data_IF_287404850975
#
_entry.id   IF_287404850975
#
_cell.length_a   1.000
_cell.length_b   1.000
_cell.length_c   1.000
_cell.angle_alpha   90.00
_cell.angle_beta   90.00
_cell.angle_gamma   90.00
#
_symmetry.space_group_name_H-M   'P 1'
#
loop_
_entity.id
_entity.type
_entity.pdbx_description
1 polymer ?
#
# COMPACT_ATOMS: atom_id res chain seq x y z
N UNK A 1 -42.36 33.08 38.73
CA UNK A 1 -42.28 34.23 39.27
C UNK A 1 -41.72 35.27 38.47
N UNK A 2 -42.05 35.14 37.02
CA UNK A 2 -41.92 36.00 36.03
C UNK A 2 -42.48 37.54 35.41
N UNK A 3 -43.38 37.76 36.42
CA UNK A 3 -44.74 38.14 35.81
C UNK A 3 -44.83 39.73 36.67
N UNK A 4 -43.55 39.75 37.78
CA UNK A 4 -43.51 40.87 38.55
C UNK A 4 -42.19 42.22 37.89
N UNK A 5 -41.51 41.27 37.13
CA UNK A 5 -40.13 42.28 37.12
C UNK A 5 -40.76 43.30 36.41
N UNK A 6 -41.33 42.99 34.82
CA UNK A 6 -42.06 44.05 34.31
C UNK A 6 -42.73 45.43 35.09
N UNK A 7 -43.42 45.09 36.60
CA UNK A 7 -44.09 46.45 36.73
C UNK A 7 -43.11 46.84 37.67
N UNK A 8 -41.65 46.14 37.75
CA UNK A 8 -40.80 46.45 39.00
C UNK A 8 -39.80 47.85 37.78
N UNK A 9 -39.81 47.66 36.37
CA UNK A 9 -39.26 48.16 34.96
C UNK A 9 -39.68 50.05 35.18
N UNK A 10 -39.19 50.54 34.78
CA UNK A 10 -39.26 52.12 34.68
C UNK A 10 -39.07 52.24 32.65
N UNK A 11 -40.76 52.56 32.48
CA UNK A 11 -40.45 52.87 31.03
C UNK A 11 -40.20 53.72 30.18
N UNK A 12 -38.87 54.33 30.78
CA UNK A 12 -37.61 54.94 30.07
C UNK A 12 -36.81 53.99 29.41
N UNK A 13 -35.98 53.80 30.93
CA UNK A 13 -34.60 52.91 30.48
C UNK A 13 -35.05 51.44 30.41
N UNK A 14 -35.89 51.21 30.83
CA UNK A 14 -36.43 49.46 30.77
C UNK A 14 -35.85 48.61 32.12
N UNK A 15 -35.25 49.59 32.91
CA UNK A 15 -34.47 48.64 33.78
C UNK A 15 -35.46 49.06 35.48
N UNK A 16 -35.04 48.08 36.50
CA UNK A 16 -35.34 48.50 37.44
C UNK A 16 -35.23 50.07 38.56
N UNK A 17 -36.43 50.35 38.54
CA UNK A 17 -36.52 52.09 39.05
C UNK A 17 -35.55 51.94 40.48
N UNK A 18 -34.91 52.76 39.62
CA UNK A 18 -33.41 53.71 40.50
C UNK A 18 -33.81 55.31 40.85
N UNK A 19 -33.81 55.44 42.47
CA UNK A 19 -34.77 56.40 42.85
C UNK A 19 -35.90 56.95 42.47
N UNK A 20 -37.28 56.18 42.73
CA UNK A 20 -38.31 56.30 41.93
C UNK A 20 -38.94 57.76 42.10
N UNK A 21 -39.36 58.52 41.37
CA UNK A 21 -39.89 59.95 41.39
C UNK A 21 -41.74 59.30 41.05
N UNK A 22 -42.30 60.50 42.14
CA UNK A 22 -43.94 59.84 41.68
C UNK A 22 -44.28 61.68 40.76
N UNK A 23 -44.48 61.37 39.88
CA UNK A 23 -45.54 62.36 39.56
C UNK A 23 -47.16 62.59 39.92
N UNK A 24 -46.92 64.10 40.26
CA UNK A 24 -48.88 64.28 40.21
C UNK A 24 -50.07 63.46 39.60
N UNK A 25 -49.69 63.19 38.51
CA UNK A 25 -50.55 61.80 37.91
C UNK A 25 -49.96 60.59 38.04
N UNK A 26 -49.80 60.29 39.13
CA UNK A 26 -49.09 59.30 40.16
C UNK A 26 -48.31 58.09 38.88
N UNK A 27 -47.88 58.80 38.06
CA UNK A 27 -46.74 57.47 37.26
C UNK A 27 -45.60 57.67 38.22
N UNK A 28 -44.99 56.93 37.85
CA UNK A 28 -43.22 56.85 38.95
C UNK A 28 -42.60 56.67 37.54
N UNK A 29 -41.29 57.21 37.63
CA UNK A 29 -40.07 57.26 36.80
C UNK A 29 -38.53 57.33 37.57
N UNK A 30 -37.53 57.02 36.75
CA UNK A 30 -36.13 57.32 37.98
C UNK A 30 -36.00 58.76 37.64
N UNK A 31 -35.28 59.17 38.97
CA UNK A 31 -34.82 60.78 38.95
C UNK A 31 -34.07 61.31 37.75
N UNK A 32 -33.15 60.38 37.14
CA UNK A 32 -32.53 60.60 36.35
C UNK A 32 -32.69 60.25 34.70
N UNK A 33 -33.90 59.74 34.95
CA UNK A 33 -34.48 59.69 33.69
C UNK A 33 -35.69 61.24 33.65
N UNK A 34 -36.71 60.89 34.68
CA UNK A 34 -37.20 62.49 34.49
C UNK A 34 -36.02 63.98 34.72
N UNK A 35 -35.03 63.88 34.51
CA UNK A 35 -33.91 64.92 34.47
C UNK A 35 -33.72 64.95 32.93
N UNK A 36 -33.32 63.79 32.40
CA UNK A 36 -33.37 63.69 30.84
C UNK A 36 -34.44 64.23 30.07
N UNK A 37 -35.73 64.16 30.31
CA UNK A 37 -36.86 64.36 30.21
C UNK A 37 -37.22 65.79 30.02
N UNK A 38 -36.81 66.62 31.36
CA UNK A 38 -36.79 67.86 31.43
C UNK A 38 -35.98 68.59 30.50
N UNK A 39 -34.96 68.46 30.87
CA UNK A 39 -33.61 68.90 29.92
C UNK A 39 -33.97 69.00 28.10
N UNK A 40 -34.57 67.81 27.74
CA UNK A 40 -35.17 67.65 26.46
C UNK A 40 -36.05 69.04 26.15
N UNK A 41 -37.09 69.19 27.20
CA UNK A 41 -38.73 69.84 27.45
C UNK A 41 -37.88 71.26 27.26
N UNK A 42 -36.71 71.86 28.09
CA UNK A 42 -36.51 73.19 27.87
C UNK A 42 -36.22 74.33 27.34
N UNK A 43 -36.88 73.96 25.80
CA UNK A 43 -36.82 74.44 24.79
C UNK A 43 -37.66 75.45 23.97
N UNK A 44 -39.00 75.66 25.74
CA UNK A 44 -40.10 76.90 25.11
C UNK A 44 -40.47 77.12 26.63
N UNK A 45 -39.36 77.98 26.97
CA UNK A 45 -40.16 79.02 28.59
C UNK A 45 -39.65 80.36 28.61
N UNK A 46 -40.13 81.33 27.82
CA UNK A 46 -39.43 82.68 28.04
C UNK A 46 -40.10 83.42 29.00
N UNK A 47 -40.90 83.13 30.12
CA UNK A 47 -41.75 84.03 30.77
C UNK A 47 -42.13 83.24 31.89
N UNK A 48 -41.49 82.56 32.88
CA UNK A 48 -41.40 82.25 33.95
C UNK A 48 -40.24 81.95 35.43
N UNK A 49 -39.57 82.27 35.65
CA UNK A 49 -38.53 81.69 36.42
C UNK A 49 -38.72 80.66 37.15
N UNK A 50 -39.70 80.37 37.89
CA UNK A 50 -39.78 79.38 38.98
C UNK A 50 -40.65 78.01 38.89
N UNK A 51 -40.84 77.97 37.58
CA UNK A 51 -41.55 76.61 37.56
C UNK A 51 -41.16 75.89 36.04
N UNK A 52 -40.81 74.59 35.96
CA UNK A 52 -40.93 73.71 34.36
C UNK A 52 -41.93 73.23 34.10
N UNK A 53 -42.56 73.36 32.75
CA UNK A 53 -43.31 72.38 32.60
C UNK A 53 -43.25 71.37 31.94
N UNK A 54 -43.61 69.90 32.49
CA UNK A 54 -43.39 68.68 32.59
C UNK A 54 -44.50 67.98 31.62
N UNK A 55 -44.25 67.18 30.86
CA UNK A 55 -45.11 66.10 30.35
C UNK A 55 -45.09 64.82 30.38
N UNK A 56 -45.96 63.96 31.14
CA UNK A 56 -45.52 62.73 31.87
C UNK A 56 -45.59 61.48 30.33
N UNK A 57 -44.47 60.69 30.43
CA UNK A 57 -44.21 59.77 28.95
C UNK A 57 -45.47 59.09 29.02
N UNK A 58 -46.06 58.71 29.96
CA UNK A 58 -47.08 57.73 30.10
C UNK A 58 -48.70 57.80 29.83
N UNK A 59 -49.00 58.76 30.46
CA UNK A 59 -50.22 59.50 30.83
C UNK A 59 -50.37 61.08 29.89
N UNK A 60 -49.07 61.72 29.15
CA UNK A 60 -49.23 62.95 28.68
C UNK A 60 -49.58 63.99 29.27
N UNK A 61 -50.47 63.84 30.54
CA UNK A 61 -50.91 65.14 31.05
C UNK A 61 -49.47 65.96 31.62
N UNK A 62 -49.65 67.47 31.27
CA UNK A 62 -48.75 68.54 31.45
C UNK A 62 -48.89 68.68 33.09
N UNK A 63 -47.79 69.24 33.46
CA UNK A 63 -47.80 69.48 35.22
C UNK A 63 -46.18 70.64 35.33
N UNK A 64 -46.86 71.24 36.82
CA UNK A 64 -45.79 72.12 36.51
C UNK A 64 -45.04 71.96 37.67
N UNK A 65 -43.76 71.93 37.12
CA UNK A 65 -42.34 71.03 38.30
C UNK A 65 -41.86 71.99 38.97
N UNK A 66 -41.38 72.68 40.42
CA UNK A 66 -40.95 73.46 41.25
C UNK A 66 -39.37 73.65 40.62
N UNK A 67 -38.96 75.20 40.82
CA UNK A 67 -37.56 75.50 40.86
C UNK A 67 -36.63 74.61 41.13
N UNK A 68 -36.92 73.69 42.06
CA UNK A 68 -35.68 72.79 42.87
C UNK A 68 -35.90 71.95 42.16
N UNK A 69 -36.82 71.07 40.83
CA UNK A 69 -36.55 70.31 39.98
C UNK A 69 -37.07 68.95 40.42
N UNK A 70 -36.56 67.98 39.68
CA UNK A 70 -36.78 66.94 40.62
C UNK A 70 -36.85 66.31 41.77
N UNK A 71 -35.77 67.32 42.57
CA UNK A 71 -35.39 66.63 43.70
C UNK A 71 -36.73 67.25 44.95
N UNK A 72 -37.70 67.98 44.45
CA UNK A 72 -38.46 68.25 45.24
C UNK A 72 -39.99 67.28 44.85
N UNK A 73 -39.88 65.80 43.70
CA UNK A 73 -40.63 65.17 43.80
C UNK A 73 -41.00 64.12 44.68
N UNK A 74 -42.35 63.75 45.14
CA UNK A 74 -41.83 62.70 46.23
C UNK A 74 -41.51 61.11 45.61
N UNK A 75 -40.83 60.65 46.74
CA UNK A 75 -40.04 59.16 46.53
C UNK A 75 -40.97 58.59 46.75
N UNK A 76 -41.13 57.43 45.77
CA UNK A 76 -42.20 55.85 45.92
C UNK A 76 -41.44 54.97 47.05
N UNK A 77 -41.29 55.52 48.28
CA UNK A 77 -40.30 54.53 49.33
C UNK A 77 -41.13 53.05 49.21
N UNK A 78 -42.43 53.19 48.58
CA UNK A 78 -43.28 51.52 48.63
C UNK A 78 -42.41 50.50 47.66
N UNK A 79 -42.22 51.54 46.46
CA UNK A 79 -41.59 50.69 45.54
C UNK A 79 -40.26 50.87 45.38
N UNK A 80 -39.46 51.64 46.26
CA UNK A 80 -37.90 51.35 46.49
C UNK A 80 -37.86 50.29 47.71
N UNK A 81 -38.75 50.05 48.69
CA UNK A 81 -38.38 49.02 49.55
C UNK A 81 -38.58 47.36 48.91
N UNK A 82 -40.08 47.76 47.97
CA UNK A 82 -40.27 46.36 47.30
C UNK A 82 -38.88 45.71 46.10
N UNK A 83 -38.03 46.91 45.52
CA UNK A 83 -37.10 46.58 45.05
C UNK A 83 -35.83 46.40 45.38
N UNK A 84 -35.47 46.88 46.54
CA UNK A 84 -34.42 46.46 47.99
C UNK A 84 -34.56 45.26 47.95
N UNK A 85 -35.65 45.00 48.45
CA UNK A 85 -36.26 43.61 48.90
C UNK A 85 -35.88 42.13 47.65
N UNK A 86 -36.36 42.85 46.62
CA UNK A 86 -35.96 42.06 45.42
C UNK A 86 -34.98 41.81 45.26
N UNK A 87 -33.79 42.79 45.27
CA UNK A 87 -32.80 43.04 44.77
C UNK A 87 -31.61 41.86 46.08
N UNK A 88 -32.40 41.78 47.39
CA UNK A 88 -31.77 41.06 48.53
C UNK A 88 -31.95 39.97 48.45
N UNK A 89 -33.11 39.13 47.36
CA UNK A 89 -33.09 37.68 47.18
C UNK A 89 -32.43 37.41 46.10
N UNK A 90 -31.66 36.50 46.51
CA UNK A 90 -30.16 36.59 45.76
C UNK A 90 -30.42 35.67 44.42
N UNK A 91 -30.62 36.56 43.18
CA UNK A 91 -31.29 36.42 42.06
C UNK A 91 -29.38 36.42 41.40
N UNK A 92 -28.96 35.48 41.88
CA UNK A 92 -27.34 35.09 41.10
C UNK A 92 -27.43 34.92 39.70
N UNK A 93 -28.39 34.52 39.62
CA UNK A 93 -28.49 34.46 37.85
C UNK A 93 -28.73 35.70 36.93
N UNK A 94 -28.40 36.46 37.13
CA UNK A 94 -29.03 37.41 36.36
C UNK A 94 -27.29 38.05 35.62
N UNK A 95 -27.41 37.44 34.24
CA UNK A 95 -26.41 37.91 33.64
C UNK A 95 -26.20 39.17 33.33
N UNK A 96 -25.10 40.40 33.76
CA UNK A 96 -24.61 41.69 33.98
C UNK A 96 -23.83 41.91 32.62
N UNK A 97 -23.60 42.83 31.86
CA UNK A 97 -23.29 43.79 30.87
C UNK A 97 -21.76 43.86 31.24
N UNK A 98 -20.68 43.54 30.96
CA UNK A 98 -19.44 43.53 30.96
C UNK A 98 -18.89 44.92 30.97
N UNK A 99 -19.07 46.32 30.20
CA UNK A 99 -19.04 47.37 29.26
C UNK A 99 -20.22 48.44 30.43
N UNK A 100 -20.86 47.64 31.08
CA UNK A 100 -22.10 48.89 32.07
C UNK A 100 -22.28 48.57 33.39
N UNK A 101 -21.36 49.02 34.08
CA UNK A 101 -21.47 48.56 35.71
C UNK A 101 -23.09 48.02 35.72
N UNK A 102 -23.19 46.70 36.66
CA UNK A 102 -24.58 46.36 37.18
C UNK A 102 -25.47 46.44 36.30
N UNK A 103 -25.33 47.07 35.13
CA UNK A 103 -26.78 46.30 33.87
C UNK A 103 -26.23 44.96 33.15
N UNK A 104 -28.20 44.91 33.60
CA UNK A 104 -28.67 43.63 33.01
C UNK A 104 -28.58 43.36 31.78
N UNK A 105 -28.41 41.72 31.33
CA UNK A 105 -28.59 41.77 29.99
C UNK A 105 -29.61 41.15 29.26
N UNK A 106 -30.49 42.23 29.37
CA UNK A 106 -31.97 41.80 29.01
C UNK A 106 -32.46 42.01 27.66
N UNK A 107 -32.02 42.14 26.51
CA UNK A 107 -32.43 42.42 25.51
C UNK A 107 -31.51 41.81 24.64
N UNK A 108 -32.19 40.76 23.35
CA UNK A 108 -30.99 40.59 21.95
C UNK A 108 -30.76 41.20 21.37
N UNK A 109 -29.59 41.37 20.52
CA UNK A 109 -29.54 42.36 19.55
C UNK A 109 -29.51 40.89 18.38
N UNK A 110 -30.36 41.32 17.01
CA UNK A 110 -30.74 40.88 16.35
C UNK A 110 -29.20 40.40 14.99
N UNK A 111 -28.65 42.12 14.94
CA UNK A 111 -27.73 42.10 13.84
C UNK A 111 -26.31 41.18 14.24
N UNK A 112 -26.43 41.44 15.51
CA UNK A 112 -25.02 41.13 16.65
C UNK A 112 -24.86 39.30 17.42
N UNK A 113 -25.86 38.86 17.10
CA UNK A 113 -26.71 37.89 18.01
C UNK A 113 -25.88 37.47 19.26
N UNK A 114 -26.53 38.56 20.06
CA UNK A 114 -25.76 38.63 21.50
C UNK A 114 -26.89 38.97 22.28
N UNK A 115 -26.94 38.94 23.62
CA UNK A 115 -27.31 39.57 24.92
C UNK A 115 -26.44 41.10 24.67
N UNK A 116 -27.46 42.05 25.30
CA UNK A 116 -27.29 43.65 25.63
C UNK A 116 -28.05 44.35 26.53
N UNK A 117 -27.17 44.95 27.37
CA UNK A 117 -28.19 45.45 27.79
C UNK A 117 -28.75 47.22 27.82
N UNK A 118 -29.78 47.70 28.09
CA UNK A 118 -30.51 49.26 27.83
C UNK A 118 -29.25 50.27 27.44
N UNK A 119 -27.95 50.26 28.24
CA UNK A 119 -27.01 51.60 28.04
C UNK A 119 -26.26 51.16 26.88
N UNK A 120 -26.23 49.99 26.48
CA UNK A 120 -25.42 49.26 24.66
C UNK A 120 -26.41 49.68 23.64
N UNK A 121 -27.91 50.14 23.90
CA UNK A 121 -28.86 50.33 22.84
C UNK A 121 -28.98 51.81 22.61
N UNK A 122 -28.75 52.23 23.55
CA UNK A 122 -29.18 53.83 24.07
C UNK A 122 -27.86 54.55 23.52
N UNK A 123 -27.12 54.32 24.29
CA UNK A 123 -25.62 55.71 23.95
C UNK A 123 -24.39 54.28 23.62
N UNK A 124 -24.61 53.32 23.85
CA UNK A 124 -23.40 52.09 23.06
C UNK A 124 -23.44 51.77 21.98
N UNK A 125 -22.79 50.52 21.35
CA UNK A 125 -22.71 50.01 19.93
C UNK A 125 -23.71 49.60 19.27
N UNK A 126 -24.57 49.25 20.02
CA UNK A 126 -25.76 48.91 19.33
C UNK A 126 -26.82 49.29 19.21
N UNK A 127 -26.40 50.90 19.56
CA UNK A 127 -27.68 52.24 19.03
C UNK A 127 -28.02 51.81 17.21
N UNK A 128 -29.22 52.07 17.45
CA UNK A 128 -29.97 51.94 15.80
C UNK A 128 -30.29 50.27 15.82
N UNK A 129 -29.57 49.24 16.25
CA UNK A 129 -29.49 47.96 15.86
C UNK A 129 -30.94 47.48 16.24
N UNK A 130 -31.49 46.25 14.86
CA UNK A 130 -32.73 45.49 15.46
C UNK A 130 -32.34 44.61 16.63
N UNK A 131 -33.50 44.95 17.90
CA UNK A 131 -33.45 44.01 18.98
C UNK A 131 -34.67 43.24 18.90
N UNK A 132 -35.10 42.13 19.45
CA UNK A 132 -35.87 41.56 19.95
C UNK A 132 -35.52 41.05 21.77
N UNK A 133 -36.62 40.91 21.58
CA UNK A 133 -36.91 40.64 23.44
C UNK A 133 -36.12 39.14 23.78
N UNK A 134 -35.93 38.82 25.06
CA UNK A 134 -35.17 37.53 25.49
C UNK A 134 -35.82 36.01 24.75
N UNK A 135 -37.22 36.07 25.48
CA UNK A 135 -38.00 35.00 25.12
C UNK A 135 -38.22 34.37 23.38
N UNK A 136 -38.96 35.90 23.19
CA UNK A 136 -38.57 35.51 21.27
C UNK A 136 -38.04 35.58 20.84
N UNK A 137 -36.75 35.71 21.03
CA UNK A 137 -35.22 35.89 20.12
C UNK A 137 -35.12 33.88 20.52
N UNK A 138 -35.02 33.50 21.96
CA UNK A 138 -34.74 32.70 22.23
C UNK A 138 -35.38 31.36 21.66
N UNK A 139 -36.66 31.58 21.47
CA UNK A 139 -37.76 30.93 20.72
C UNK A 139 -37.12 30.82 18.98
N UNK A 140 -36.62 31.77 18.71
CA UNK A 140 -36.37 31.42 17.04
C UNK A 140 -35.35 31.16 16.90
N UNK A 141 -34.05 31.32 17.38
CA UNK A 141 -32.91 30.91 17.79
C UNK A 141 -33.29 29.38 17.84
N UNK A 142 -33.66 28.60 19.21
CA UNK A 142 -34.04 27.62 18.99
C UNK A 142 -34.54 26.65 17.87
N UNK A 143 -35.60 27.23 17.63
CA UNK A 143 -36.04 26.48 16.11
C UNK A 143 -35.06 26.60 14.50
N UNK A 144 -34.28 27.58 14.88
CA UNK A 144 -33.54 27.90 13.72
C UNK A 144 -32.40 26.71 14.24
N UNK A 145 -31.68 26.54 15.05
CA UNK A 145 -30.68 25.31 15.54
C UNK A 145 -31.10 24.31 15.14
N UNK A 146 -32.90 23.55 15.75
CA UNK A 146 -33.26 22.83 15.49
C UNK A 146 -33.03 22.71 13.52
N UNK A 147 -33.74 23.52 13.19
CA UNK A 147 -33.79 23.74 11.24
C UNK A 147 -32.26 22.68 10.90
N UNK A 148 -31.13 23.67 11.49
CA UNK A 148 -29.56 23.47 10.72
C UNK A 148 -29.79 21.84 11.67
N UNK A 149 -29.45 21.59 12.49
CA UNK A 149 -29.58 20.07 13.20
C UNK A 149 -30.27 19.16 12.18
N UNK A 150 -31.24 19.13 11.57
CA UNK A 150 -32.17 18.62 10.70
C UNK A 150 -31.88 18.55 8.82
N UNK A 151 -30.42 19.85 8.82
CA UNK A 151 -29.74 19.59 7.39
C UNK A 151 -28.40 18.92 7.57
N UNK A 152 -28.23 18.45 8.88
CA UNK A 152 -27.30 17.27 9.11
C UNK A 152 -27.88 15.92 9.41
N UNK A 153 -29.03 15.62 8.86
CA UNK A 153 -29.16 14.46 9.44
C UNK A 153 -30.15 14.39 7.78
N UNK A 154 -30.09 14.99 7.02
CA UNK A 154 -30.56 14.72 5.46
C UNK A 154 -30.06 13.68 4.87
N UNK A 155 -30.67 13.60 3.41
CA UNK A 155 -29.52 12.17 2.53
C UNK A 155 -28.18 12.62 2.06
N UNK A 156 -28.12 13.51 2.47
CA UNK A 156 -26.28 13.57 2.36
C UNK A 156 -25.50 12.75 3.31
N UNK A 157 -25.65 12.54 4.16
CA UNK A 157 -25.23 12.15 5.12
C UNK A 157 -25.14 10.89 5.14
N UNK A 158 -26.69 10.32 4.32
CA UNK A 158 -26.50 8.50 4.35
C UNK A 158 -25.85 8.14 3.21
N UNK A 159 -25.86 9.15 2.19
CA UNK A 159 -24.92 8.84 1.12
C UNK A 159 -23.69 8.60 1.82
N UNK A 160 -22.99 9.85 2.75
CA UNK A 160 -21.22 9.36 2.95
C UNK A 160 -21.30 8.49 3.66
N UNK A 161 -22.21 7.86 4.59
CA UNK A 161 -22.26 6.87 5.53
C UNK A 161 -21.93 5.08 4.52
N UNK A 162 -23.11 5.56 3.32
CA UNK A 162 -23.15 4.40 2.08
C UNK A 162 -21.64 4.19 1.52
N UNK A 163 -21.61 5.27 1.53
CA UNK A 163 -19.76 5.27 0.64
C UNK A 163 -18.75 5.27 1.10
N UNK A 164 -18.65 5.27 2.51
CA UNK A 164 -17.17 5.33 3.30
C UNK A 164 -17.54 3.36 3.61
N UNK A 165 -19.19 3.03 3.54
CA UNK A 165 -19.20 1.74 3.59
C UNK A 165 -18.42 0.86 2.57
N UNK A 166 -19.13 1.46 1.30
CA UNK A 166 -18.56 0.75 -0.11
C UNK A 166 -16.91 0.80 -0.05
N UNK A 167 -16.46 2.04 -0.19
CA UNK A 167 -15.03 2.11 0.50
C UNK A 167 -14.17 0.86 1.23
N UNK A 168 -15.02 0.80 2.38
CA UNK A 168 -14.34 -0.38 3.15
C UNK A 168 -14.55 -1.89 2.79
N UNK A 169 -15.28 -1.78 2.15
CA UNK A 169 -15.47 -3.14 1.14
C UNK A 169 -14.72 -3.61 0.14
N UNK A 170 -14.37 -2.28 -0.94
CA UNK A 170 -14.00 -2.17 -1.64
C UNK A 170 -12.13 -2.58 -1.86
N UNK A 171 -11.93 -1.41 -0.17
CA UNK A 171 -10.95 -2.01 -0.13
C UNK A 171 -9.97 -3.04 0.55
N UNK A 172 -11.26 -4.19 1.47
CA UNK A 172 -11.06 -5.43 1.63
C UNK A 172 -11.03 -6.28 0.82
N UNK A 173 -11.73 -6.12 -0.10
CA UNK A 173 -11.95 -7.38 -1.32
C UNK A 173 -10.48 -6.61 -1.85
N UNK A 174 -9.73 -5.88 -2.52
CA UNK A 174 -8.80 -5.76 -3.16
C UNK A 174 -7.32 -6.54 -2.36
N UNK A 175 -7.48 -5.98 -0.60
CA UNK A 175 -6.54 -6.67 0.29
C UNK A 175 -6.33 -8.08 0.28
N UNK A 176 -7.68 -8.49 -0.14
CA UNK A 176 -8.29 -10.24 0.00
C UNK A 176 -7.22 -10.73 -1.37
N UNK A 177 -7.71 -10.01 -2.83
CA UNK A 177 -7.30 -10.77 -3.86
C UNK A 177 -5.75 -10.27 -3.96
N UNK A 178 -4.80 -9.52 -3.52
CA UNK A 178 -3.57 -9.35 -3.17
C UNK A 178 -3.12 -10.24 -2.64
N UNK A 179 -3.26 -10.97 -1.31
CA UNK A 179 -3.32 -11.86 -0.36
C UNK A 179 -3.43 -13.34 -1.16
N UNK A 180 -4.59 -13.50 -2.18
CA UNK A 180 -4.78 -14.94 -2.60
C UNK A 180 -3.69 -14.96 -4.20
N UNK A 181 -3.47 -14.10 -4.70
CA UNK A 181 -1.97 -14.10 -5.62
C UNK A 181 -0.99 -13.99 -5.04
N UNK A 182 -0.86 -13.41 -3.63
CA UNK A 182 0.27 -13.83 -3.43
C UNK A 182 0.49 -15.28 -2.97
N UNK A 183 -0.67 -15.78 -2.28
CA UNK A 183 -0.55 -17.51 -2.18
C UNK A 183 -0.52 -18.48 -3.69
N UNK A 184 -0.95 -18.25 -4.51
CA UNK A 184 -0.85 -19.01 -5.89
C UNK A 184 0.54 -18.59 -6.61
N UNK A 185 1.38 -17.21 -5.95
CA UNK A 185 2.95 -16.95 -6.57
C UNK A 185 3.53 -18.08 -5.80
N UNK A 186 3.22 -18.08 -4.35
CA UNK A 186 4.28 -18.88 -3.28
C UNK A 186 4.05 -20.40 -3.55
N UNK A 187 2.92 -20.62 -3.96
CA UNK A 187 2.10 -22.19 -4.34
C UNK A 187 3.21 -22.53 -6.03
N UNK A 188 2.92 -21.59 -6.62
CA UNK A 188 3.55 -22.34 -8.05
C UNK A 188 4.79 -22.59 -8.26
N UNK A 189 5.65 -21.79 -7.06
CA UNK A 189 7.49 -21.35 -6.90
C UNK A 189 7.46 -22.67 -6.12
N UNK A 190 6.80 -23.13 -5.21
CA UNK A 190 7.10 -23.96 -4.39
C UNK A 190 6.70 -25.85 -5.02
N UNK A 191 5.48 -25.60 -5.68
CA UNK A 191 5.55 -27.17 -6.63
C UNK A 191 6.90 -27.06 -7.53
N UNK A 192 7.09 -26.68 -8.31
CA UNK A 192 8.06 -26.42 -8.95
C UNK A 192 9.43 -26.60 -8.59
N UNK A 193 9.59 -25.89 -7.47
CA UNK A 193 11.18 -26.10 -6.95
C UNK A 193 11.39 -27.85 -6.00
N UNK A 194 10.18 -27.77 -5.78
CA UNK A 194 9.54 -29.38 -5.23
C UNK A 194 9.93 -30.40 -6.54
N UNK A 195 9.33 -30.31 -7.38
CA UNK A 195 9.69 -30.84 -8.99
C UNK A 195 10.73 -30.98 -9.16
N UNK A 196 11.89 -29.87 -9.29
CA UNK A 196 13.10 -30.06 -9.63
C UNK A 196 13.65 -30.70 -8.68
N UNK A 197 13.61 -30.14 -7.65
CA UNK A 197 14.49 -31.47 -5.99
C UNK A 197 14.37 -32.95 -6.43
N UNK A 198 12.65 -33.15 -6.48
CA UNK A 198 12.55 -34.76 -7.04
C UNK A 198 13.28 -35.31 -7.81
N UNK A 199 13.13 -34.56 -8.87
CA UNK A 199 13.89 -35.16 -10.18
C UNK A 199 15.81 -35.03 -9.88
N UNK A 200 16.22 -34.45 -9.36
CA UNK A 200 17.54 -34.27 -9.10
C UNK A 200 18.06 -35.07 -8.18
N UNK A 201 16.76 -35.66 -7.25
CA UNK A 201 17.15 -37.04 -6.40
C UNK A 201 17.18 -38.15 -7.11
N UNK A 202 15.79 -38.31 -7.92
CA UNK A 202 16.00 -39.37 -8.52
C UNK A 202 17.46 -39.47 -9.73
N UNK A 203 18.07 -38.80 -9.96
CA UNK A 203 19.04 -38.72 -10.68
C UNK A 203 19.97 -38.86 -10.01
N UNK A 204 20.44 -38.93 -8.81
CA UNK A 204 21.74 -39.01 -7.67
C UNK A 204 21.51 -40.06 -7.77
N UNK A 205 20.22 -40.52 -6.78
CA UNK A 205 19.92 -42.09 -6.74
C UNK A 205 20.02 -42.97 -7.93
N UNK A 206 19.82 -42.67 -8.84
CA UNK A 206 20.31 -43.86 -10.01
C UNK A 206 21.80 -43.63 -10.85
N UNK A 207 22.49 -42.82 -9.95
CA UNK A 207 23.84 -42.22 -10.13
C UNK A 207 24.79 -43.29 -8.83
N UNK A 208 24.37 -43.58 -7.71
CA UNK A 208 24.57 -44.09 -6.48
C UNK A 208 24.75 -45.92 -7.26
N UNK A 209 23.75 -46.22 -7.43
CA UNK A 209 23.03 -47.67 -7.88
C UNK A 209 24.37 -48.05 -9.18
N UNK A 210 24.89 -47.05 -10.11
CA UNK A 210 25.66 -47.70 -10.92
C UNK A 210 26.88 -47.57 -10.38
N UNK A 211 27.46 -46.77 -9.65
CA UNK A 211 28.82 -46.79 -8.19
C UNK A 211 28.59 -47.90 -7.75
N UNK A 212 27.13 -48.69 -7.37
CA UNK A 212 26.83 -49.53 -6.59
C UNK A 212 27.59 -51.14 -7.49
N UNK A 213 26.68 -50.83 -8.33
CA UNK A 213 26.99 -52.17 -9.47
C UNK A 213 28.61 -52.23 -9.80
N UNK A 214 29.39 -51.23 -9.83
CA UNK A 214 30.40 -50.98 -10.64
C UNK A 214 31.73 -51.65 -8.99
N UNK A 215 31.10 -51.27 -8.05
CA UNK A 215 31.87 -52.08 -6.95
C UNK A 215 31.79 -53.29 -6.68
N UNK A 216 30.38 -53.72 -7.00
CA UNK A 216 29.97 -55.65 -7.14
C UNK A 216 30.91 -56.11 -8.04
N UNK A 217 31.14 -55.79 -9.59
CA UNK A 217 31.94 -55.92 -10.52
C UNK A 217 33.33 -56.14 -10.23
N UNK A 218 33.84 -54.90 -9.64
CA UNK A 218 35.18 -54.63 -9.47
C UNK A 218 36.09 -55.21 -8.34
N UNK A 219 35.51 -54.44 -6.97
CA UNK A 219 35.86 -55.54 -5.84
C UNK A 219 36.51 -56.90 -5.66
N UNK A 220 35.56 -57.59 -6.15
CA UNK A 220 35.66 -58.90 -5.94
C UNK A 220 37.02 -59.78 -6.95
N UNK A 221 37.30 -58.98 -8.20
CA UNK A 221 38.27 -59.17 -8.72
C UNK A 221 39.83 -58.32 -8.20
N UNK A 222 39.34 -56.65 -7.71
CA UNK A 222 40.73 -56.65 -6.72
C UNK A 222 41.44 -57.14 -6.04
N UNK A 223 40.37 -57.90 -4.96
CA UNK A 223 40.72 -58.60 -3.90
C UNK A 223 41.25 -59.61 -3.87
N UNK A 224 40.95 -60.60 -5.06
CA UNK A 224 41.49 -61.67 -5.51
C UNK A 224 43.18 -61.34 -6.12
N UNK A 225 43.08 -60.33 -6.69
CA UNK A 225 44.78 -59.59 -6.94
C UNK A 225 45.11 -59.62 -6.26
N UNK A 226 45.04 -58.62 -5.51
CA UNK A 226 45.69 -58.38 -3.72
C UNK A 226 46.23 -59.47 -3.05
N UNK A 227 45.42 -60.32 -3.07
CA UNK A 227 45.70 -61.87 -2.06
C UNK A 227 46.81 -62.56 -2.90
N UNK A 228 46.81 -62.69 -4.47
CA UNK A 228 48.11 -62.79 -4.92
C UNK A 228 49.10 -62.29 -5.01
N UNK A 229 49.65 -61.00 -5.27
CA UNK A 229 50.02 -60.02 -4.87
C UNK A 229 50.72 -60.37 -3.35
N UNK A 230 49.97 -60.60 -2.30
CA UNK A 230 50.77 -60.49 -0.99
C UNK A 230 51.29 -61.77 -0.82
N UNK A 231 50.79 -62.53 -1.10
CA UNK A 231 51.67 -64.47 -1.44
C UNK A 231 52.64 -64.14 -2.00
N UNK A 232 52.94 -63.63 -3.74
CA UNK A 232 53.90 -63.12 -4.32
C UNK A 232 55.14 -62.28 -3.73
N UNK A 233 54.25 -61.58 -2.66
CA UNK A 233 55.89 -60.81 -1.68
C UNK A 233 55.63 -61.82 -0.14
N UNK A 234 55.30 -62.30 0.29
CA UNK A 234 55.39 -63.69 1.30
C UNK A 234 56.31 -64.42 0.65
N UNK A 235 56.23 -64.78 -0.19
CA UNK A 235 57.35 -66.38 -0.63
C UNK A 235 58.66 -65.47 -1.42
N UNK A 236 58.33 -64.17 -1.75
CA UNK A 236 59.64 -63.18 -1.64
C UNK A 236 60.59 -63.04 -0.66
N UNK A 237 60.12 -62.83 0.32
CA UNK A 237 60.43 -62.70 1.65
C UNK A 237 61.20 -63.63 2.34
N UNK A 238 60.29 -64.83 2.06
CA UNK A 238 60.88 -66.31 2.52
C UNK A 238 61.86 -66.95 1.83
N UNK A 239 61.29 -66.55 0.68
CA UNK A 239 63.30 -66.79 0.01
C UNK A 239 64.46 -66.00 0.20
N UNK A 240 63.96 -64.80 0.58
CA UNK A 240 65.38 -63.94 0.82
C UNK A 240 65.78 -64.36 2.25
N UNK A 241 65.22 -64.91 3.54
CA UNK A 241 65.44 -65.42 4.31
C UNK A 241 66.64 -67.07 4.09
N UNK A 242 65.65 -67.60 3.01
CA UNK A 242 66.39 -69.11 2.99
C UNK A 242 67.96 -68.82 2.31
N UNK A 243 67.76 -68.22 1.32
CA UNK A 243 68.99 -67.71 0.91
C UNK A 243 70.27 -67.24 2.20
N UNK A 244 69.90 -66.56 2.86
CA UNK A 244 70.79 -66.67 4.79
C UNK A 244 70.99 -67.70 4.98
N UNK A 245 70.44 -68.84 5.00
CA UNK A 245 70.47 -70.19 6.02
C UNK A 245 71.63 -70.42 6.05
N UNK A 246 72.71 -70.84 6.89
CA UNK A 246 73.85 -71.33 6.87
C UNK A 246 73.67 -73.17 6.77
N UNK A 247 72.66 -73.56 7.44
CA UNK A 247 72.78 -75.70 7.44
C UNK A 247 71.87 -75.62 6.17
N UNK A 248 72.72 -76.55 5.35
CA UNK A 248 72.47 -77.22 4.01
C UNK A 248 71.30 -78.24 4.00
N UNK A 249 71.12 -79.17 5.13
CA UNK A 249 69.40 -79.60 5.77
C UNK A 249 68.55 -78.82 5.85
N UNK A 250 68.37 -77.85 6.57
CA UNK A 250 67.35 -77.10 6.84
C UNK A 250 67.02 -76.55 5.36
N UNK A 251 68.15 -75.75 4.50
CA UNK A 251 68.36 -74.92 2.78
C UNK A 251 67.48 -75.67 2.34
N UNK A 252 67.66 -77.16 2.35
CA UNK A 252 66.66 -78.05 1.38
C UNK A 252 65.32 -78.81 1.55
N UNK A 253 65.22 -78.07 2.84
CA UNK A 253 63.80 -78.34 3.30
C UNK A 253 63.04 -77.47 2.65
N UNK A 254 63.57 -76.33 3.41
CA UNK A 254 62.68 -74.99 3.11
C UNK A 254 62.55 -74.82 1.71
N UNK A 255 63.38 -74.92 1.06
CA UNK A 255 63.52 -74.29 -0.56
C UNK A 255 62.69 -75.27 -1.33
N UNK A 256 62.12 -76.29 -1.57
CA UNK A 256 61.25 -77.61 -2.08
C UNK A 256 60.33 -76.42 -1.82
N UNK A 257 59.76 -76.66 -0.62
CA UNK A 257 58.20 -75.68 0.19
C UNK A 257 58.09 -74.24 -0.75
N UNK A 258 59.13 -73.64 -0.73
CA UNK A 258 59.24 -72.28 -1.75
C UNK A 258 58.97 -73.00 -3.10
N UNK A 259 59.54 -73.45 -3.59
CA UNK A 259 58.95 -73.88 -5.13
C UNK A 259 57.99 -74.56 -5.30
N UNK A 260 57.24 -75.32 -4.97
CA UNK A 260 55.74 -75.67 -4.80
C UNK A 260 55.33 -74.67 -4.82
N UNK A 261 55.50 -73.62 -3.69
CA UNK A 261 54.57 -72.15 -3.79
C UNK A 261 54.20 -71.35 -4.64
N UNK A 262 55.29 -71.45 -5.20
CA UNK A 262 55.88 -70.58 -6.31
C UNK A 262 54.79 -71.42 -8.16
N UNK A 263 55.30 -72.60 -7.67
CA UNK A 263 54.54 -73.00 -8.81
C UNK A 263 53.17 -73.26 -8.72
N UNK A 264 52.21 -73.40 -7.44
CA UNK A 264 50.84 -73.11 -7.47
C UNK A 264 50.65 -71.64 -7.48
N UNK A 265 51.29 -70.63 -6.82
CA UNK A 265 50.89 -69.47 -7.37
C UNK A 265 50.69 -69.31 -8.75
N UNK A 266 51.85 -69.31 -9.70
CA UNK A 266 51.96 -69.39 -11.20
C UNK A 266 50.62 -70.04 -12.02
N UNK A 267 50.06 -70.83 -11.27
CA UNK A 267 49.12 -71.55 -11.75
C UNK A 267 47.98 -70.98 -11.42
N UNK A 268 47.52 -70.51 -10.12
CA UNK A 268 46.39 -69.61 -10.73
C UNK A 268 45.93 -68.44 -11.63
N UNK A 269 44.16 -69.04 -12.32
CA UNK A 269 44.08 -68.21 -12.87
C UNK A 269 43.68 -66.60 -12.29
N UNK A 270 43.97 -65.76 -13.62
CA UNK A 270 43.86 -64.47 -13.45
C UNK A 270 41.87 -64.15 -13.70
N UNK A 271 41.55 -62.87 -13.11
CA UNK A 271 40.25 -63.13 -13.84
C UNK A 271 40.22 -61.97 -14.51
N UNK A 272 39.65 -62.08 -15.50
CA UNK A 272 38.99 -61.95 -17.09
C UNK A 272 37.98 -60.74 -16.87
N UNK A 273 38.57 -59.39 -16.42
CA UNK A 273 38.26 -57.80 -16.44
C UNK A 273 37.36 -57.81 -17.90
N UNK A 274 36.32 -56.94 -17.75
CA UNK A 274 35.57 -56.47 -19.02
C UNK A 274 35.31 -55.00 -18.12
N UNK A 275 35.99 -54.25 -19.67
CA UNK A 275 35.77 -52.80 -18.99
C UNK A 275 34.33 -52.31 -19.34
N UNK A 276 33.99 -51.55 -18.88
CA UNK A 276 32.50 -51.04 -18.69
C UNK A 276 32.32 -49.40 -18.93
N UNK A 277 31.38 -48.79 -19.36
CA UNK A 277 31.21 -47.82 -18.93
C UNK A 277 29.90 -47.18 -19.13
N UNK A 278 29.48 -45.79 -18.68
CA UNK A 278 27.95 -45.44 -17.89
C UNK A 278 27.54 -45.06 -19.25
N UNK A 279 25.94 -45.68 -19.64
CA UNK A 279 25.34 -44.92 -20.72
C UNK A 279 23.85 -44.78 -20.21
N UNK A 280 23.27 -43.71 -21.04
CA UNK A 280 23.75 -42.56 -20.69
C UNK A 280 24.72 -41.04 -19.89
N UNK A 281 25.67 -40.48 -20.33
CA UNK A 281 25.93 -39.35 -19.73
C UNK A 281 25.08 -38.28 -19.28
N UNK A 282 24.57 -38.59 -17.83
CA UNK A 282 23.78 -37.76 -17.46
C UNK A 282 23.91 -36.18 -17.71
N UNK A 283 25.84 -35.66 -17.75
CA UNK A 283 25.99 -34.44 -18.23
C UNK A 283 25.59 -33.68 -19.35
N UNK A 284 25.57 -34.75 -20.35
CA UNK A 284 25.36 -34.47 -21.73
C UNK A 284 23.18 -34.18 -21.87
N UNK A 285 22.96 -35.28 -21.03
CA UNK A 285 21.29 -34.73 -20.97
C UNK A 285 21.19 -33.58 -20.32
N UNK A 286 21.64 -33.16 -19.00
CA UNK A 286 21.64 -31.91 -18.44
C UNK A 286 21.93 -31.06 -19.87
N UNK A 287 22.91 -30.87 -20.37
CA UNK A 287 23.00 -29.76 -21.66
C UNK A 287 22.52 -29.63 -22.25
N UNK A 288 21.83 -30.83 -23.06
CA UNK A 288 21.37 -31.02 -24.10
C UNK A 288 19.75 -31.21 -24.32
N UNK A 289 19.32 -31.61 -23.18
CA UNK A 289 17.36 -31.57 -23.36
C UNK A 289 17.20 -30.67 -22.14
N UNK A 290 17.57 -30.73 -20.45
CA UNK A 290 17.57 -29.45 -19.63
C UNK A 290 17.19 -28.19 -20.16
N UNK A 291 18.42 -27.83 -20.50
CA UNK A 291 18.68 -26.77 -20.29
C UNK A 291 18.10 -25.57 -21.43
N UNK A 292 17.48 -26.42 -22.48
CA UNK A 292 16.54 -26.09 -23.29
C UNK A 292 14.89 -26.40 -22.57
N UNK A 293 14.25 -26.99 -22.21
CA UNK A 293 13.01 -27.40 -21.57
C UNK A 293 12.90 -26.18 -20.80
N UNK A 294 11.56 -25.92 -21.33
CA UNK A 294 10.52 -24.39 -20.81
C UNK A 294 10.43 -24.65 -19.13
N UNK A 295 9.89 -24.23 -18.47
CA UNK A 295 9.45 -24.15 -17.37
C UNK A 295 8.07 -25.34 -16.90
N UNK A 296 6.89 -25.16 -17.77
CA UNK A 296 5.87 -25.57 -18.06
C UNK A 296 6.26 -26.98 -18.48
N UNK A 297 7.07 -27.75 -18.84
CA UNK A 297 7.46 -28.82 -20.00
C UNK A 297 8.05 -29.66 -18.72
N UNK A 298 9.28 -29.49 -17.32
CA UNK A 298 10.10 -30.18 -16.86
C UNK A 298 9.37 -31.11 -15.67
N UNK A 299 8.04 -31.12 -15.73
CA UNK A 299 7.71 -32.12 -15.16
C UNK A 299 7.63 -33.65 -16.48
N UNK A 300 7.31 -33.20 -17.44
CA UNK A 300 7.04 -34.24 -18.75
C UNK A 300 8.39 -35.10 -18.80
N UNK A 301 9.08 -34.42 -18.48
CA UNK A 301 11.04 -34.58 -18.73
C UNK A 301 11.06 -36.08 -18.25
N UNK A 302 11.42 -37.03 -18.98
CA UNK A 302 11.80 -38.28 -18.48
C UNK A 302 12.82 -38.26 -17.80
N UNK A 303 13.05 -39.41 -16.78
CA UNK A 303 14.47 -39.99 -16.12
C UNK A 303 15.04 -40.73 -16.88
N UNK A 304 16.28 -40.73 -17.67
CA UNK A 304 16.83 -41.15 -18.01
C UNK A 304 17.27 -42.66 -17.57
N UNK A 305 17.01 -44.05 -17.94
CA UNK A 305 17.56 -45.28 -17.43
C UNK A 305 19.19 -45.39 -17.57
N UNK A 306 19.85 -44.88 -16.08
CA UNK A 306 21.34 -44.99 -16.66
C UNK A 306 21.99 -46.31 -16.67
N UNK A 307 22.63 -46.91 -17.34
CA UNK A 307 23.09 -48.49 -17.26
C UNK A 307 24.80 -48.16 -18.05
N UNK A 308 25.56 -49.31 -16.79
CA UNK A 308 26.18 -49.82 -17.15
C UNK A 308 26.53 -50.85 -18.71
N UNK A 309 27.13 -50.24 -19.97
CA UNK A 309 27.11 -51.05 -21.01
C UNK A 309 28.70 -51.36 -20.84
N UNK A 310 28.79 -52.74 -21.80
CA UNK A 310 30.69 -53.11 -21.81
C UNK A 310 30.74 -51.99 -22.81
N UNK A 311 32.08 -51.58 -22.78
CA UNK A 311 33.02 -50.82 -23.78
C UNK A 311 33.54 -51.57 -24.64
N UNK A 312 32.76 -51.47 -26.09
CA UNK A 312 33.31 -52.09 -27.26
C UNK A 312 34.72 -51.38 -27.45
N UNK A 313 35.08 -52.29 -27.66
CA UNK A 313 36.89 -52.12 -28.20
C UNK A 313 36.64 -51.27 -29.03
N UNK A 314 36.32 -50.38 -30.05
CA UNK A 314 36.14 -49.39 -31.07
C UNK A 314 37.55 -49.00 -31.30
N UNK A 315 37.94 -50.08 -32.69
CA UNK A 315 39.53 -49.37 -33.47
C UNK A 315 38.81 -48.28 -33.82
N UNK A 316 39.63 -47.33 -33.51
CA UNK A 316 39.68 -45.72 -33.90
C UNK A 316 39.46 -45.17 -35.82
N UNK A 317 38.70 -45.75 -35.97
CA UNK A 317 37.87 -44.75 -37.32
C UNK A 317 36.68 -44.58 -37.48
N UNK A 318 35.72 -44.30 -37.12
CA UNK A 318 34.54 -43.17 -37.18
C UNK A 318 34.40 -41.94 -36.98
N UNK A 319 35.64 -41.30 -36.45
CA UNK A 319 35.13 -39.40 -36.46
C UNK A 319 35.29 -39.00 -37.39
N UNK A 320 35.59 -39.82 -38.43
CA UNK A 320 35.54 -39.03 -40.13
C UNK A 320 34.76 -39.11 -41.10
N UNK A 321 34.05 -40.06 -40.71
CA UNK A 321 32.41 -40.72 -41.79
C UNK A 321 31.09 -40.36 -41.05
N UNK A 322 31.43 -39.60 -39.98
CA UNK A 322 29.88 -38.74 -39.35
C UNK A 322 29.75 -37.52 -40.00
N UNK A 323 31.31 -36.73 -39.65
CA UNK A 323 30.93 -35.32 -39.85
C UNK A 323 30.83 -34.84 -41.48
N UNK A 324 31.46 -35.67 -42.62
CA UNK A 324 31.44 -35.89 -44.18
C UNK A 324 30.03 -36.08 -43.99
N UNK A 325 28.90 -36.79 -43.54
CA UNK A 325 27.75 -37.12 -43.59
C UNK A 325 26.78 -35.98 -43.21
N UNK A 326 26.78 -34.97 -42.30
CA UNK A 326 26.27 -33.78 -41.76
C UNK A 326 26.54 -32.90 -42.47
N UNK A 327 27.60 -32.23 -43.51
CA UNK A 327 27.80 -31.36 -44.61
C UNK A 327 27.01 -31.78 -45.36
N UNK A 328 26.88 -33.10 -45.75
CA UNK A 328 26.44 -33.22 -47.04
C UNK A 328 24.40 -32.69 -46.93
N UNK A 329 23.90 -32.88 -45.39
CA UNK A 329 23.24 -32.71 -45.28
C UNK A 329 22.25 -31.26 -45.19
N UNK A 330 23.53 -30.14 -44.94
CA UNK A 330 23.71 -28.82 -44.69
C UNK A 330 23.49 -27.99 -45.89
N UNK A 331 23.94 -28.75 -47.26
CA UNK A 331 23.95 -28.27 -48.57
C UNK A 331 22.78 -28.52 -49.20
N UNK A 332 21.87 -29.17 -48.69
CA UNK A 332 20.64 -29.67 -49.92
C UNK A 332 19.52 -29.09 -49.09
N UNK A 333 19.73 -27.43 -48.25
CA UNK A 333 18.64 -26.50 -48.14
C UNK A 333 19.04 -25.64 -49.37
N UNK A 334 18.05 -25.71 -50.05
CA UNK A 334 18.48 -24.70 -51.22
C UNK A 334 17.51 -23.25 -50.91
N UNK A 335 18.97 -22.04 -50.84
CA UNK A 335 19.21 -20.85 -50.43
C UNK A 335 17.86 -19.79 -50.69
N UNK A 336 17.08 -20.41 -51.51
CA UNK A 336 16.15 -19.91 -52.62
C UNK A 336 14.82 -20.15 -51.30
N UNK A 337 14.65 -21.36 -50.61
CA UNK A 337 13.71 -21.72 -49.90
C UNK A 337 13.12 -20.99 -48.65
N UNK A 338 15.18 -20.58 -48.17
CA UNK A 338 15.02 -20.07 -47.26
C UNK A 338 14.29 -18.19 -47.40
N UNK A 339 14.66 -17.98 -47.97
CA UNK A 339 14.42 -16.69 -48.73
C UNK A 339 12.85 -16.62 -49.02
N UNK A 340 12.82 -17.50 -49.23
CA UNK A 340 10.70 -17.34 -49.75
C UNK A 340 10.25 -17.31 -47.99
N UNK A 341 10.90 -17.97 -47.13
CA UNK A 341 10.41 -18.02 -45.98
C UNK A 341 10.67 -16.91 -45.28
N UNK A 342 11.74 -16.45 -45.29
CA UNK A 342 11.96 -14.80 -44.58
C UNK A 342 11.03 -13.74 -45.10
N UNK A 343 10.53 -13.81 -46.52
CA UNK A 343 10.14 -12.86 -47.18
C UNK A 343 8.59 -12.75 -46.56
N UNK A 344 7.94 -14.28 -46.63
CA UNK A 344 6.53 -14.43 -46.15
C UNK A 344 6.33 -13.92 -44.97
N UNK A 345 7.30 -14.54 -44.17
CA UNK A 345 6.92 -13.90 -42.65
C UNK A 345 6.92 -12.49 -42.39
N UNK A 346 8.06 -12.07 -43.42
CA UNK A 346 7.69 -10.33 -43.56
C UNK A 346 6.35 -9.59 -44.27
N UNK A 347 6.32 -10.36 -44.72
CA UNK A 347 4.76 -9.81 -45.76
C UNK A 347 3.50 -10.68 -44.61
N UNK A 348 3.73 -11.53 -43.83
CA UNK A 348 2.87 -11.70 -42.59
C UNK A 348 2.69 -10.73 -41.22
N UNK A 349 4.09 -10.27 -41.14
CA UNK A 349 3.83 -10.10 -39.83
C UNK A 349 3.39 -7.98 -40.53
N UNK A 350 3.82 -7.35 -41.79
CA UNK A 350 3.59 -6.38 -42.34
C UNK A 350 1.88 -6.35 -42.58
N UNK A 351 1.48 -7.31 -42.98
CA UNK A 351 -0.09 -7.77 -43.03
C UNK A 351 -0.99 -7.47 -41.85
N UNK A 352 -0.09 -8.09 -40.69
CA UNK A 352 -0.63 -8.20 -39.35
C UNK A 352 -0.80 -6.48 -38.11
N UNK A 353 0.29 -5.88 -39.03
CA UNK A 353 0.24 -4.68 -38.55
C UNK A 353 -0.14 -3.47 -39.39
N UNK A 354 -0.69 -3.61 -40.57
CA UNK A 354 -1.47 -2.97 -41.36
C UNK A 354 -3.12 -2.62 -41.48
N UNK A 355 -3.46 -3.53 -40.14
CA UNK A 355 -5.24 -2.78 -39.92
C UNK A 355 -4.96 -1.61 -39.00
N UNK A 356 -5.71 -0.67 -39.91
CA UNK A 356 -6.43 0.74 -39.73
C UNK A 356 -7.11 0.30 -38.27
N UNK A 357 -6.60 0.76 -37.16
CA UNK A 357 -7.69 1.22 -36.34
C UNK A 357 -8.50 2.37 -36.95
N UNK A 358 -9.68 1.86 -38.04
CA UNK A 358 -10.75 2.69 -38.26
C UNK A 358 -11.77 2.08 -37.57
N UNK A 359 -12.49 3.07 -36.74
CA UNK A 359 -13.97 3.27 -36.27
C UNK A 359 -14.11 2.47 -34.95
N UNK A 360 -14.03 3.06 -33.42
CA UNK A 360 -14.83 2.98 -32.09
C UNK A 360 -14.60 4.33 -31.59
N UNK A 361 -15.38 5.03 -31.83
CA UNK A 361 -16.01 6.53 -31.11
C UNK A 361 -14.87 7.27 -30.15
N UNK A 362 -14.73 8.28 -30.65
CA UNK A 362 -14.45 9.96 -29.47
C UNK A 362 -14.80 9.16 -28.33
N UNK A 363 -14.14 9.56 -27.11
CA UNK A 363 -14.17 10.09 -26.02
C UNK A 363 -12.70 10.44 -24.92
N UNK A 364 -12.62 11.09 -24.14
CA UNK A 364 -11.71 11.36 -23.92
C UNK A 364 -10.91 10.76 -22.94
N UNK A 365 -9.45 9.99 -23.52
CA UNK A 365 -8.54 9.38 -23.00
C UNK A 365 -7.70 10.16 -22.13
N UNK A 366 -7.24 10.03 -20.52
CA UNK A 366 -6.46 10.73 -20.05
C UNK A 366 -5.24 10.58 -20.39
N UNK A 367 -4.15 11.88 -20.45
CA UNK A 367 -2.83 11.83 -21.29
C UNK A 367 -1.68 11.06 -20.75
N UNK A 368 -2.06 10.38 -19.08
CA UNK A 368 -1.30 9.54 -18.62
C UNK A 368 -1.47 8.08 -19.75
N UNK A 369 -2.32 7.42 -20.12
CA UNK A 369 -2.85 6.59 -21.17
C UNK A 369 -2.14 6.25 -22.42
N UNK A 370 -1.87 7.79 -22.54
CA UNK A 370 -1.02 7.64 -23.79
C UNK A 370 0.51 7.64 -23.60
N UNK A 371 1.23 8.44 -22.92
CA UNK A 371 2.25 8.07 -22.21
C UNK A 371 3.08 6.64 -22.26
N UNK A 372 2.03 6.01 -20.98
CA UNK A 372 2.27 4.70 -21.36
C UNK A 372 2.11 3.75 -22.50
N UNK A 373 1.12 3.79 -23.35
CA UNK A 373 0.71 3.53 -24.60
C UNK A 373 2.82 3.49 -25.46
N UNK A 374 2.65 4.77 -25.71
CA UNK A 374 4.23 5.41 -26.39
C UNK A 374 5.31 4.50 -25.39
N UNK A 375 5.46 4.86 -24.48
CA UNK A 375 6.77 3.98 -23.94
C UNK A 375 6.59 2.94 -24.04
N UNK A 376 5.48 1.91 -24.00
CA UNK A 376 5.59 0.61 -24.69
C UNK A 376 5.87 0.09 -25.66
N UNK A 377 5.16 1.17 -27.13
CA UNK A 377 5.64 1.13 -28.09
C UNK A 377 6.71 1.64 -28.43
N UNK A 378 7.71 2.13 -27.83
CA UNK A 378 9.44 2.75 -28.06
C UNK A 378 10.22 1.89 -27.54
N UNK A 379 9.65 1.09 -26.53
CA UNK A 379 10.25 -0.10 -25.85
C UNK A 379 10.68 -1.30 -26.97
N UNK A 380 9.33 -1.78 -27.68
CA UNK A 380 9.16 -2.66 -28.60
C UNK A 380 9.84 -2.30 -29.69
N UNK A 381 9.88 -1.47 -30.20
CA UNK A 381 10.50 -0.65 -31.55
C UNK A 381 12.07 -1.31 -31.05
N UNK A 382 13.07 -0.87 -29.62
CA UNK A 382 13.74 -0.82 -29.03
C UNK A 382 14.53 -2.10 -29.65
N UNK A 383 13.77 -2.89 -28.73
CA UNK A 383 13.59 -4.58 -28.45
C UNK A 383 13.82 -5.35 -30.18
N UNK A 384 12.81 -4.77 -30.88
CA UNK A 384 12.84 -4.70 -32.48
C UNK A 384 14.47 -4.66 -32.77
N UNK A 385 14.67 -3.78 -33.05
CA UNK A 385 16.00 -2.92 -33.42
C UNK A 385 17.12 -3.78 -33.16
N UNK A 386 16.90 -4.33 -31.73
CA UNK A 386 18.12 -4.71 -31.29
C UNK A 386 18.41 -6.49 -31.61
N UNK A 387 16.44 -7.12 -31.89
CA UNK A 387 16.89 -8.22 -32.21
C UNK A 387 17.35 -8.53 -34.17
N UNK A 388 16.91 -7.19 -34.33
CA UNK A 388 17.35 -6.65 -35.75
C UNK A 388 19.04 -7.21 -35.77
N UNK A 389 19.70 -6.28 -35.54
CA UNK A 389 21.21 -5.91 -35.27
C UNK A 389 22.03 -7.10 -34.61
N UNK A 390 21.24 -8.09 -33.87
CA UNK A 390 21.76 -9.59 -33.46
C UNK A 390 21.80 -10.49 -34.82
N UNK A 391 20.71 -10.38 -35.60
CA UNK A 391 20.38 -11.32 -36.54
C UNK A 391 21.44 -10.79 -38.12
N UNK A 392 21.28 -9.54 -37.88
CA UNK A 392 22.45 -9.00 -39.28
C UNK A 392 23.61 -8.98 -38.85
N UNK A 393 23.94 -9.22 -37.25
CA UNK A 393 25.55 -9.81 -36.96
C UNK A 393 25.66 -10.66 -37.08
N UNK A 394 24.82 -11.93 -36.50
CA UNK A 394 25.12 -12.96 -36.93
C UNK A 394 25.07 -13.81 -38.72
N UNK A 395 24.35 -12.72 -39.22
CA UNK A 395 23.96 -12.39 -40.88
C UNK A 395 25.26 -12.51 -41.32
N UNK A 396 25.90 -11.38 -40.78
CA UNK A 396 27.20 -11.10 -41.55
C UNK A 396 28.49 -11.56 -41.13
N UNK A 397 28.83 -12.51 -39.80
CA UNK A 397 29.48 -13.58 -39.19
C UNK A 397 29.12 -14.78 -40.04
N UNK A 398 28.01 -14.96 -40.44
CA UNK A 398 28.23 -16.62 -41.18
C UNK A 398 28.28 -16.31 -42.42
N UNK A 399 28.24 -14.70 -43.05
CA UNK A 399 28.78 -14.38 -44.43
C UNK A 399 30.51 -14.38 -44.57
N UNK A 400 31.11 -13.98 -43.51
CA UNK A 400 32.88 -13.25 -43.45
C UNK A 400 33.04 -15.29 -43.47
N UNK A 401 32.55 -16.19 -42.48
CA UNK A 401 32.49 -17.81 -42.20
C UNK A 401 32.71 -18.25 -43.59
N UNK A 402 31.76 -17.79 -44.52
CA UNK A 402 31.36 -18.73 -46.06
C UNK A 402 32.33 -17.83 -47.04
N UNK A 403 33.06 -16.20 -46.86
CA UNK A 403 34.03 -15.76 -47.72
C UNK A 403 35.15 -15.93 -47.43
N UNK A 404 35.78 -16.75 -46.12
CA UNK A 404 37.08 -17.45 -45.90
C UNK A 404 37.16 -18.84 -46.41
N UNK A 405 36.02 -19.17 -47.15
CA UNK A 405 36.26 -20.83 -47.66
C UNK A 405 36.35 -20.71 -49.16
N UNK A 406 36.37 -20.29 -49.76
CA UNK A 406 36.92 -19.90 -51.26
C UNK A 406 38.36 -20.03 -51.67
N UNK A 407 39.05 -20.42 -51.94
CA UNK A 407 40.39 -20.13 -52.72
C UNK A 407 40.30 -19.76 -54.03
N UNK A 408 40.72 -18.92 -54.30
CA UNK A 408 41.33 -18.64 -56.09
C UNK A 408 41.78 -19.35 -56.28
#
# INVERSE_FOLDING_TARGET
MHHFEEELTCSICYSLFEDPRVLPCSHTFCRNCLEGVIQLSSNFSIWRPLRVPLKCPNCRSIMEIPASGTESLPVNFALKAIIEKYRQEDHSDVATCSEHYRQPLNVYCLLDKKLVCGHCLTIGKHNGHPIDDLHSAYLKEKESSGKILEQLTDKHWSNVCLLLEKLKEQKSQCESTVEDDKKVVVQYFKKLTDTLEHKKQVLLAALDEINRQILEEYEPHIEKLKKIREEQLELMSLNTSIQKEESPLVFLEKVDNVHQRIKALKEKQLPDVKAVEIYPRVGHLLKDVWSKTEIGQINKILTPKIKLIPKRKLHSKSSEKERAKSEELLQAVNPLTVTLLVITAIAIAALLFHKPISSVATEAIPTDVSEFLFFIYRGFCTCLQTTIDVMCHKFNLLMEFLGRNVPL
#
